data_IF_390092730189
#
_entry.id   IF_390092730189
#
_cell.length_a   1.000
_cell.length_b   1.000
_cell.length_c   1.000
_cell.angle_alpha   90.00
_cell.angle_beta   90.00
_cell.angle_gamma   90.00
#
_symmetry.space_group_name_H-M   'P 1'
#
loop_
_entity.id
_entity.type
_entity.pdbx_description
1 polymer ?
#
# COMPACT_ATOMS: atom_id res chain seq x y z
N UNK A 1 -4.12 -24.94 29.75
CA UNK A 1 -2.74 -23.76 29.57
C UNK A 1 -3.42 -23.39 27.81
N UNK A 2 -3.88 -22.44 27.86
CA UNK A 2 -4.00 -21.63 26.51
C UNK A 2 -2.96 -21.38 25.48
N UNK A 3 -2.39 -21.75 24.48
CA UNK A 3 -1.46 -21.46 23.93
C UNK A 3 -1.80 -20.10 23.29
N UNK A 4 -1.34 -19.31 23.77
CA UNK A 4 -1.26 -17.95 22.49
C UNK A 4 -0.43 -17.98 21.28
N UNK A 5 -1.40 -18.75 20.26
CA UNK A 5 -0.93 -18.05 18.72
C UNK A 5 -0.71 -16.90 18.48
N UNK A 6 0.50 -16.74 18.34
CA UNK A 6 1.25 -15.54 18.00
C UNK A 6 0.95 -15.52 16.77
N UNK A 7 -0.08 -14.39 16.17
CA UNK A 7 -0.28 -14.11 14.67
C UNK A 7 0.59 -12.99 14.35
N UNK A 8 1.84 -14.22 13.83
CA UNK A 8 2.82 -13.53 12.86
C UNK A 8 1.92 -13.26 11.78
N UNK A 9 1.94 -11.80 11.89
CA UNK A 9 1.56 -10.94 10.80
C UNK A 9 3.02 -10.80 10.12
N UNK A 10 3.53 -12.26 9.53
CA UNK A 10 4.77 -12.34 8.59
C UNK A 10 4.94 -10.72 7.74
N UNK A 11 5.06 -9.79 8.08
CA UNK A 11 5.60 -8.73 7.44
C UNK A 11 6.34 -9.25 6.03
N UNK A 12 5.78 -9.65 4.97
CA UNK A 12 6.35 -9.45 3.86
C UNK A 12 7.35 -8.42 3.32
N UNK A 13 8.27 -8.42 3.49
CA UNK A 13 9.51 -7.93 3.19
C UNK A 13 9.30 -8.47 1.63
N UNK A 14 8.97 -8.41 0.88
CA UNK A 14 8.89 -8.66 -0.98
C UNK A 14 9.05 -7.93 -1.54
N UNK A 15 10.64 -8.01 -1.68
CA UNK A 15 11.77 -7.54 -1.72
C UNK A 15 11.95 -7.04 -3.72
N UNK A 16 11.17 -6.09 -3.93
CA UNK A 16 11.20 -5.70 -5.39
C UNK A 16 10.52 -6.60 -6.01
N UNK A 17 9.23 -6.82 -6.27
CA UNK A 17 7.65 -7.14 -6.81
C UNK A 17 6.84 -5.75 -6.90
N UNK A 18 6.75 -5.29 -7.50
CA UNK A 18 5.76 -3.83 -7.46
C UNK A 18 3.84 -4.62 -7.56
N UNK A 19 3.87 -5.29 -6.63
CA UNK A 19 2.80 -6.24 -6.81
C UNK A 19 1.43 -4.85 -6.27
N UNK A 20 0.46 -4.63 -7.10
CA UNK A 20 -0.07 -3.71 -7.19
C UNK A 20 -1.39 -4.18 -5.85
N UNK A 21 -1.18 -3.19 -5.13
CA UNK A 21 -2.83 -3.62 -3.96
C UNK A 21 -3.83 -2.94 -3.84
N UNK A 22 -4.82 -4.15 -4.18
CA UNK A 22 -6.06 -3.72 -3.75
C UNK A 22 -7.03 -3.08 -2.97
N UNK A 23 -7.49 -1.87 -2.82
CA UNK A 23 -8.50 -1.19 -1.96
C UNK A 23 -8.64 -2.48 -0.47
N UNK A 24 -8.79 -2.20 0.58
CA UNK A 24 -8.99 -3.06 1.65
C UNK A 24 -7.63 -3.39 2.14
N UNK A 25 -6.35 -3.89 1.28
CA UNK A 25 -5.43 -4.39 1.90
C UNK A 25 -4.72 -3.67 2.94
N UNK A 26 -3.88 -3.68 3.73
CA UNK A 26 -3.04 -3.38 4.51
C UNK A 26 -1.56 -2.92 3.81
N UNK A 27 -1.16 -1.68 3.88
CA UNK A 27 -0.22 -1.07 3.55
C UNK A 27 0.75 -1.27 4.24
N UNK A 28 1.81 -2.10 2.92
CA UNK A 28 2.91 -2.94 3.76
C UNK A 28 4.23 -1.94 4.05
N UNK A 29 4.37 -1.02 3.44
CA UNK A 29 5.16 0.77 3.73
C UNK A 29 4.35 1.79 3.38
N UNK A 30 5.28 2.83 4.25
CA UNK A 30 4.97 3.66 3.89
C UNK A 30 5.40 4.72 2.89
N UNK A 31 4.67 5.40 2.60
CA UNK A 31 5.20 6.32 1.15
C UNK A 31 3.98 7.04 0.50
N UNK A 32 4.47 7.30 -1.01
CA UNK A 32 3.33 7.78 -2.39
C UNK A 32 3.09 6.53 -3.14
N UNK A 33 2.02 6.28 -2.90
CA UNK A 33 1.11 5.13 -4.00
C UNK A 33 0.08 6.23 -4.97
N UNK A 34 0.24 5.60 -6.06
CA UNK A 34 -0.25 5.95 -7.04
C UNK A 34 -1.74 5.16 -7.26
N UNK A 35 -3.31 5.16 -7.93
CA UNK A 35 -3.64 4.45 -8.62
C UNK A 35 -2.97 3.81 -9.95
N UNK A 36 -3.21 2.51 -9.93
CA UNK A 36 -2.42 1.96 -11.37
C UNK A 36 -3.01 2.62 -12.13
N UNK A 37 -4.34 2.88 -12.82
CA UNK A 37 -5.01 3.93 -13.53
C UNK A 37 -4.95 4.69 -13.96
N UNK A 38 -4.15 5.76 -12.59
CA UNK A 38 -3.98 7.42 -12.55
C UNK A 38 -2.86 7.74 -11.66
N UNK A 39 -2.12 7.78 -12.75
CA UNK A 39 -0.47 7.76 -12.23
C UNK A 39 -0.03 9.29 -11.70
N UNK A 40 -0.78 9.94 -12.33
CA UNK A 40 -0.76 11.91 -11.21
C UNK A 40 -1.34 12.03 -10.00
N UNK A 41 -2.72 11.03 -9.41
CA UNK A 41 -2.77 11.02 -8.25
C UNK A 41 -2.06 10.45 -7.23
N UNK A 42 -1.30 11.57 -6.56
CA UNK A 42 -0.63 10.79 -5.39
C UNK A 42 -1.08 10.70 -4.42
N UNK A 43 -0.87 9.59 -3.14
CA UNK A 43 -1.69 9.95 -1.75
C UNK A 43 -0.52 9.14 -1.16
N UNK A 44 0.12 10.17 0.16
CA UNK A 44 0.55 9.45 0.74
C UNK A 44 -0.07 8.24 1.91
N UNK A 45 0.77 7.04 2.25
CA UNK A 45 -0.01 6.08 2.71
C UNK A 45 0.68 5.71 3.47
N UNK A 46 -0.13 5.99 5.24
CA UNK A 46 1.51 5.28 5.79
C UNK A 46 0.88 3.58 6.43
N UNK A 47 2.26 2.74 6.97
CA UNK A 47 2.96 1.43 7.03
C UNK A 47 0.88 0.87 7.61
N UNK A 48 0.59 0.03 7.29
CA UNK A 48 -0.45 -0.36 8.49
C UNK A 48 -1.80 0.19 8.09
N UNK A 49 -1.93 1.53 7.41
CA UNK A 49 -3.25 1.82 7.20
C UNK A 49 -3.48 0.91 5.74
N UNK A 50 -5.02 0.79 5.96
CA UNK A 50 -6.19 0.33 4.91
C UNK A 50 -5.54 1.35 3.47
N UNK A 51 -5.88 0.92 2.05
CA UNK A 51 -5.19 1.15 1.31
C UNK A 51 -6.61 1.60 0.85
N UNK A 52 -6.84 2.74 0.68
CA UNK A 52 -8.45 3.49 0.13
C UNK A 52 -8.97 3.58 -1.25
N UNK A 53 -10.54 3.65 -1.08
CA UNK A 53 -11.29 4.06 -2.61
C UNK A 53 -10.86 5.14 -3.12
N UNK A 54 -10.55 5.37 -4.40
CA UNK A 54 -11.02 6.88 -4.98
C UNK A 54 -11.91 6.86 -5.20
N UNK A 55 -12.98 8.36 -4.65
CA UNK A 55 -14.23 8.74 -5.38
C UNK A 55 -15.16 7.45 -4.90
N UNK A 56 -14.94 6.55 -4.20
CA UNK A 56 -15.95 5.55 -3.77
C UNK A 56 -15.56 4.16 -4.89
N UNK A 57 -14.38 4.18 -5.51
CA UNK A 57 -14.38 2.89 -6.38
C UNK A 57 -13.07 2.33 -5.99
N UNK A 58 -13.54 0.87 -5.86
CA UNK A 58 -12.10 -0.24 -5.36
C UNK A 58 -11.14 -0.17 -6.72
N UNK A 59 -10.26 -0.06 -6.04
CA UNK A 59 -9.08 -0.16 -7.20
C UNK A 59 -7.60 -0.49 -6.85
N UNK A 60 -7.27 -1.10 -7.48
CA UNK A 60 -5.48 -1.55 -7.63
C UNK A 60 -4.45 -0.12 -6.60
N UNK A 61 -3.81 -0.16 -6.29
CA UNK A 61 -2.54 1.00 -6.13
C UNK A 61 -1.24 0.09 -6.01
N UNK A 62 0.22 1.38 -6.92
CA UNK A 62 1.18 1.40 -6.91
C UNK A 62 2.31 1.61 -6.30
N UNK A 63 3.12 1.41 -5.75
CA UNK A 63 4.65 2.55 -5.41
C UNK A 63 4.71 3.83 -6.12
N UNK A 64 4.66 4.83 -5.95
CA UNK A 64 4.63 6.06 -6.70
C UNK A 64 5.73 6.95 -6.29
N UNK A 65 6.92 7.73 -7.02
CA UNK A 65 7.48 8.45 -6.93
C UNK A 65 6.67 9.91 -7.21
N UNK A 66 6.23 11.08 -6.47
CA UNK A 66 6.14 12.10 -6.68
C UNK A 66 6.88 12.93 -7.49
N UNK A 67 7.03 13.75 -8.88
CA UNK A 67 7.46 14.68 -9.60
C UNK A 67 8.27 15.64 -8.86
N UNK A 68 7.42 15.99 -7.71
CA UNK A 68 8.31 17.63 -6.78
C UNK A 68 9.33 16.37 -6.02
N UNK A 69 9.62 15.54 -5.85
CA UNK A 69 10.72 14.41 -5.44
C UNK A 69 11.86 14.42 -6.17
N UNK A 70 11.79 14.19 -7.50
CA UNK A 70 13.32 14.20 -8.51
C UNK A 70 13.82 15.24 -8.43
N UNK A 71 14.57 16.17 -7.31
CA UNK A 71 15.63 16.73 -7.87
C UNK A 71 17.26 16.16 -7.95
#
# INVERSE_FOLDING_TARGET
MKKRILLQHTGLSDNGKSQSLWTGHHCPSSGWWAPVNDDENFHFILEGSIMPSVNGIPMSWKPAVPQSQRA
#
